data_IF_560614289345
#
_entry.id   IF_560614289345
#
_cell.length_a   1.000
_cell.length_b   1.000
_cell.length_c   1.000
_cell.angle_alpha   90.00
_cell.angle_beta   90.00
_cell.angle_gamma   90.00
#
_symmetry.space_group_name_H-M   'P 1'
#
loop_
_entity.id
_entity.type
_entity.pdbx_description
1 polymer ?
#
# COMPACT_ATOMS: atom_id res chain seq x y z
N UNK A 1 11.65 -21.35 -27.99
CA UNK A 1 11.01 -21.60 -29.35
C UNK A 1 9.32 -22.10 -29.16
N UNK A 2 8.90 -21.28 -29.03
CA UNK A 2 7.29 -21.46 -29.12
C UNK A 2 6.57 -20.55 -28.64
N UNK A 3 6.50 -19.28 -29.04
CA UNK A 3 5.52 -18.30 -28.39
C UNK A 3 4.91 -17.84 -29.07
N UNK A 4 4.07 -18.82 -30.62
CA UNK A 4 3.84 -17.50 -31.84
C UNK A 4 1.93 -18.61 -31.62
N UNK A 5 1.52 -19.44 -30.73
CA UNK A 5 0.59 -20.09 -31.34
C UNK A 5 -0.73 -19.54 -30.27
N UNK A 6 -0.46 -18.33 -29.27
CA UNK A 6 -1.25 -18.08 -28.25
C UNK A 6 -2.10 -16.76 -28.83
N UNK A 7 -1.38 -16.07 -29.67
CA UNK A 7 -1.80 -14.19 -30.24
C UNK A 7 -2.40 -14.67 -31.30
N UNK A 8 -2.77 -15.74 -32.19
CA UNK A 8 -3.48 -16.08 -33.29
C UNK A 8 -4.88 -17.00 -32.73
N UNK A 9 -5.13 -17.23 -31.62
CA UNK A 9 -6.39 -17.61 -31.37
C UNK A 9 -7.15 -16.31 -30.99
N UNK A 10 -6.30 -15.03 -30.28
CA UNK A 10 -7.61 -13.93 -30.04
C UNK A 10 -7.52 -12.92 -31.19
N UNK A 11 -7.03 -13.05 -32.09
CA UNK A 11 -7.66 -12.73 -33.29
C UNK A 11 -8.50 -13.06 -34.28
N UNK A 12 -8.89 -14.18 -33.98
CA UNK A 12 -9.76 -15.51 -35.06
C UNK A 12 -11.04 -15.50 -34.64
N UNK A 13 -11.15 -15.00 -33.29
CA UNK A 13 -12.78 -14.62 -33.01
C UNK A 13 -14.03 -13.79 -33.13
N UNK A 14 -13.55 -12.60 -33.92
CA UNK A 14 -13.88 -11.46 -34.14
C UNK A 14 -14.33 -11.41 -35.63
N UNK A 15 -14.45 -12.89 -36.76
CA UNK A 15 -14.30 -12.57 -38.10
C UNK A 15 -15.50 -13.24 -38.25
N UNK A 16 -16.46 -13.71 -37.88
CA UNK A 16 -17.45 -14.78 -38.04
C UNK A 16 -18.93 -13.79 -37.85
N UNK A 17 -18.93 -13.15 -37.89
CA UNK A 17 -20.40 -11.90 -37.49
C UNK A 17 -20.68 -10.41 -38.76
N UNK A 18 -20.29 -10.72 -39.74
CA UNK A 18 -20.70 -9.50 -40.98
C UNK A 18 -21.21 -10.55 -41.72
N UNK A 19 -22.47 -10.75 -41.99
CA UNK A 19 -23.59 -10.98 -43.11
C UNK A 19 -25.27 -11.17 -42.73
N UNK A 20 -25.56 -9.97 -42.24
CA UNK A 20 -27.14 -10.17 -42.44
C UNK A 20 -27.32 -8.15 -43.21
N UNK A 21 -27.82 -7.85 -43.76
CA UNK A 21 -27.95 -6.25 -44.36
C UNK A 21 -29.41 -6.41 -43.84
N UNK A 22 -29.44 -5.24 -42.87
CA UNK A 22 -31.20 -4.58 -42.87
C UNK A 22 -30.55 -2.66 -42.14
N UNK A 23 -30.94 -2.69 -43.24
CA UNK A 23 -30.94 -0.73 -42.53
C UNK A 23 -32.28 -0.37 -41.42
N UNK A 24 -31.32 -0.37 -40.27
CA UNK A 24 -32.02 -0.43 -38.85
C UNK A 24 -30.85 0.62 -38.51
N UNK A 25 -31.93 1.80 -38.07
CA UNK A 25 -31.23 2.93 -37.15
C UNK A 25 -31.26 2.38 -35.60
N UNK A 26 -29.98 2.45 -35.39
CA UNK A 26 -29.63 1.71 -33.92
C UNK A 26 -29.93 3.20 -33.39
N UNK A 27 -31.33 3.05 -32.89
CA UNK A 27 -31.51 3.66 -31.88
C UNK A 27 -31.43 3.46 -30.91
N UNK A 28 -30.21 4.19 -29.88
CA UNK A 28 -29.45 3.92 -28.94
C UNK A 28 -30.61 3.90 -27.72
N UNK A 29 -31.62 3.14 -28.23
CA UNK A 29 -32.51 2.67 -26.68
C UNK A 29 -31.52 1.91 -25.79
N UNK A 30 -31.51 2.92 -24.63
CA UNK A 30 -31.04 3.68 -23.34
C UNK A 30 -30.83 1.55 -23.00
N UNK A 31 -29.78 0.63 -22.68
CA UNK A 31 -29.52 -0.12 -21.78
C UNK A 31 -29.40 0.80 -20.06
N UNK A 32 -30.81 0.88 -20.25
CA UNK A 32 -31.52 1.20 -18.15
C UNK A 32 -31.11 -0.53 -17.99
N UNK A 33 -30.30 -1.18 -18.35
CA UNK A 33 -29.57 -1.78 -17.16
C UNK A 33 -28.97 -1.00 -15.67
N UNK A 34 -30.52 -0.84 -15.07
CA UNK A 34 -30.33 -0.56 -13.58
C UNK A 34 -30.01 -1.50 -12.84
N UNK A 35 -28.77 -2.14 -12.90
CA UNK A 35 -28.00 -3.22 -12.51
C UNK A 35 -28.18 -2.44 -10.71
N UNK A 36 -29.55 -3.32 -9.97
CA UNK A 36 -29.39 -3.12 -8.64
C UNK A 36 -28.08 -3.61 -8.02
N UNK A 37 -27.22 -2.72 -8.42
CA UNK A 37 -25.78 -3.04 -7.44
C UNK A 37 -26.01 -3.22 -5.95
N UNK A 38 -25.62 -4.37 -5.45
CA UNK A 38 -25.59 -4.65 -4.03
C UNK A 38 -25.39 -3.50 -3.29
N UNK A 39 -25.94 -3.03 -2.39
CA UNK A 39 -25.63 -1.36 -1.47
C UNK A 39 -24.61 -2.12 -0.77
N UNK A 40 -23.55 -1.98 -0.78
CA UNK A 40 -22.41 -1.71 -0.26
C UNK A 40 -22.73 -0.91 0.86
N UNK A 41 -22.78 -1.56 2.29
CA UNK A 41 -22.40 -1.14 3.36
C UNK A 41 -20.96 -0.83 3.95
N UNK A 42 -20.26 0.44 4.04
CA UNK A 42 -18.98 0.75 4.66
C UNK A 42 -19.09 0.60 5.58
N UNK A 43 -18.42 0.44 6.36
CA UNK A 43 -17.98 0.92 8.34
C UNK A 43 -18.87 -0.42 8.74
N UNK A 44 -19.35 -0.10 10.35
CA UNK A 44 -20.15 -1.02 11.12
C UNK A 44 -21.43 -0.28 11.08
N UNK A 45 -22.20 -1.84 11.29
CA UNK A 45 -23.60 -0.96 12.05
C UNK A 45 -23.47 -0.18 12.49
N UNK A 46 -25.07 0.43 12.88
CA UNK A 46 -25.15 1.83 13.63
C UNK A 46 -25.46 1.49 15.36
N UNK A 47 -24.77 2.12 16.24
CA UNK A 47 -24.37 1.52 17.62
C UNK A 47 -23.50 0.34 17.59
N UNK A 48 -22.47 -0.20 16.85
CA UNK A 48 -21.34 -0.84 17.44
C UNK A 48 -19.80 -0.38 16.89
N UNK A 49 -19.41 -0.09 17.70
CA UNK A 49 -17.87 0.19 17.36
C UNK A 49 -16.97 -0.71 16.86
N UNK A 50 -16.38 -0.14 15.52
CA UNK A 50 -15.46 -0.87 14.98
C UNK A 50 -13.73 -0.69 15.48
N UNK A 51 -13.42 -1.89 16.14
CA UNK A 51 -12.15 -1.82 16.62
C UNK A 51 -11.12 -3.02 16.19
N UNK A 52 -11.17 -3.59 15.23
CA UNK A 52 -10.46 -4.28 14.67
C UNK A 52 -9.37 -4.05 13.60
N UNK A 53 -9.61 -2.74 13.12
CA UNK A 53 -8.87 -2.45 12.43
C UNK A 53 -8.59 -0.52 12.50
N UNK A 54 -7.23 0.12 12.27
CA UNK A 54 -7.00 1.40 12.20
C UNK A 54 -7.64 2.44 11.56
N UNK A 55 -8.27 2.64 11.35
CA UNK A 55 -9.18 3.36 10.33
C UNK A 55 -9.20 4.99 10.93
N UNK A 56 -9.64 5.89 9.84
CA UNK A 56 -10.05 7.06 9.96
C UNK A 56 -11.64 7.29 9.81
N UNK A 57 -12.35 6.92 11.03
CA UNK A 57 -13.75 7.16 10.84
C UNK A 57 -14.58 8.16 10.23
N UNK A 58 -13.68 9.44 9.73
CA UNK A 58 -14.60 10.57 9.43
C UNK A 58 -14.33 11.06 7.95
N UNK A 59 -13.44 9.72 7.75
CA UNK A 59 -13.30 9.84 6.02
C UNK A 59 -12.77 10.79 5.46
N UNK A 60 -12.33 11.37 3.93
CA UNK A 60 -11.48 12.68 3.49
C UNK A 60 -12.79 14.09 4.19
N UNK A 61 -12.14 15.16 4.18
CA UNK A 61 -12.43 16.61 4.22
C UNK A 61 -13.42 16.71 3.35
N UNK A 62 -14.38 17.63 3.60
CA UNK A 62 -15.28 18.43 2.47
C UNK A 62 -15.01 19.03 0.85
N UNK A 63 -13.44 19.59 1.20
CA UNK A 63 -12.54 19.77 0.26
C UNK A 63 -12.15 18.78 -0.75
N UNK A 64 -11.16 17.73 0.15
CA UNK A 64 -10.62 16.88 -0.28
C UNK A 64 -11.94 15.88 -1.64
N UNK A 65 -13.17 15.62 -0.85
CA UNK A 65 -14.36 15.14 -1.71
C UNK A 65 -14.55 15.63 -2.57
N UNK A 66 -14.65 16.96 -2.69
CA UNK A 66 -15.03 17.66 -3.90
C UNK A 66 -13.87 17.77 -5.00
N UNK A 67 -12.53 18.07 -4.88
CA UNK A 67 -11.41 17.44 -5.56
C UNK A 67 -10.76 15.98 -6.12
N UNK A 68 -11.80 15.04 -5.65
CA UNK A 68 -12.03 13.91 -5.86
C UNK A 68 -12.74 13.85 -7.04
N UNK A 69 -14.39 14.46 -6.46
CA UNK A 69 -15.44 14.72 -7.93
C UNK A 69 -15.11 15.32 -9.16
N UNK A 70 -14.34 16.22 -9.08
CA UNK A 70 -13.82 16.89 -10.26
C UNK A 70 -12.63 16.63 -10.73
N UNK A 71 -11.52 15.90 -9.98
CA UNK A 71 -10.68 15.22 -10.73
C UNK A 71 -11.08 13.73 -11.49
N UNK A 72 -12.49 12.67 -11.08
CA UNK A 72 -12.73 11.91 -11.22
C UNK A 72 -12.91 11.85 -12.73
N UNK A 73 -13.99 13.12 -13.17
CA UNK A 73 -14.67 13.50 -14.35
C UNK A 73 -13.35 13.81 -15.61
N UNK A 74 -12.40 14.37 -15.14
CA UNK A 74 -11.27 14.51 -16.35
C UNK A 74 -10.49 13.28 -15.76
N UNK A 75 -9.62 12.70 -15.30
CA UNK A 75 -9.00 12.24 -14.38
C UNK A 75 -8.74 10.85 -14.78
N UNK A 76 -9.94 10.23 -14.94
CA UNK A 76 -10.36 8.90 -15.23
C UNK A 76 -9.70 8.72 -16.60
N UNK A 77 -9.49 9.19 -17.16
CA UNK A 77 -9.17 9.51 -18.95
C UNK A 77 -7.76 9.05 -19.34
N UNK A 78 -6.82 9.87 -18.33
CA UNK A 78 -5.41 9.63 -18.39
C UNK A 78 -4.69 9.60 -17.17
N UNK A 79 -3.48 8.82 -17.38
CA UNK A 79 -2.56 8.81 -16.31
C UNK A 79 -2.59 10.09 -15.24
N UNK A 80 -2.20 9.85 -14.19
CA UNK A 80 -2.06 10.84 -13.04
C UNK A 80 -0.66 11.42 -12.65
N UNK A 81 0.15 11.26 -14.03
CA UNK A 81 1.41 11.23 -13.70
C UNK A 81 1.77 12.94 -13.17
N UNK A 82 0.69 14.08 -14.23
CA UNK A 82 1.33 15.33 -13.50
C UNK A 82 0.97 15.55 -12.11
N UNK A 83 -0.74 15.53 -11.82
CA UNK A 83 -1.21 15.44 -10.47
C UNK A 83 0.17 14.71 -9.59
N UNK A 84 0.92 13.60 -9.70
CA UNK A 84 1.54 13.06 -8.89
C UNK A 84 2.68 13.50 -8.79
N UNK A 85 3.32 14.55 -9.34
CA UNK A 85 4.50 14.96 -10.12
C UNK A 85 4.38 16.46 -8.64
N UNK A 86 3.13 16.86 -8.58
CA UNK A 86 2.65 18.06 -7.75
C UNK A 86 2.67 17.96 -6.46
N UNK A 87 1.84 16.46 -6.40
CA UNK A 87 1.91 15.71 -5.06
C UNK A 87 3.67 15.77 -4.43
N UNK A 88 4.22 15.23 -5.24
CA UNK A 88 5.49 14.86 -4.26
C UNK A 88 6.44 16.19 -4.08
N UNK A 89 6.44 17.87 -5.35
CA UNK A 89 6.49 18.71 -4.36
C UNK A 89 6.30 19.13 -3.54
N UNK A 90 5.06 18.96 -3.64
CA UNK A 90 4.02 19.70 -1.96
C UNK A 90 4.41 19.40 -0.75
N UNK A 91 4.43 17.68 -0.99
CA UNK A 91 5.34 17.12 0.20
C UNK A 91 7.08 17.01 0.33
N UNK A 92 7.83 17.77 -0.60
CA UNK A 92 8.95 17.96 -0.40
C UNK A 92 9.50 19.70 -0.03
N UNK A 93 8.39 20.67 -0.23
CA UNK A 93 8.28 21.84 0.37
C UNK A 93 7.85 22.03 1.74
N UNK A 94 6.76 20.86 1.96
CA UNK A 94 5.91 20.89 3.70
C UNK A 94 7.18 20.44 4.45
N UNK A 95 8.13 19.65 4.06
CA UNK A 95 9.22 19.01 4.87
C UNK A 95 10.41 19.03 4.67
N UNK A 96 11.09 20.19 4.13
CA UNK A 96 11.70 20.61 3.53
C UNK A 96 13.43 20.12 3.07
N UNK A 97 12.59 19.09 2.03
CA UNK A 97 13.54 17.68 1.67
C UNK A 97 13.44 18.14 -0.14
N UNK A 98 13.76 17.17 -0.87
CA UNK A 98 14.15 17.15 -2.26
C UNK A 98 12.96 15.95 -3.02
N UNK A 99 12.72 15.67 -4.01
CA UNK A 99 11.31 15.10 -4.37
C UNK A 99 12.52 13.23 -4.69
N UNK A 100 13.86 13.44 -4.37
CA UNK A 100 15.02 12.39 -4.62
C UNK A 100 14.41 11.15 -3.30
N UNK A 101 13.90 12.47 -1.96
CA UNK A 101 13.74 11.64 -0.74
C UNK A 101 12.62 10.94 -0.75
N UNK A 102 11.62 10.80 -1.84
CA UNK A 102 10.24 10.65 -1.83
C UNK A 102 9.98 9.84 -2.28
N UNK A 103 9.60 8.25 -1.78
CA UNK A 103 8.54 7.55 -2.53
C UNK A 103 7.39 7.67 -2.29
N UNK A 104 6.47 7.31 -3.59
CA UNK A 104 4.84 6.76 -3.56
C UNK A 104 4.48 5.95 -4.30
N UNK A 105 3.17 5.54 -3.27
CA UNK A 105 2.68 4.54 -3.83
C UNK A 105 0.99 4.34 -3.01
N UNK A 106 0.14 3.60 -3.69
CA UNK A 106 -1.27 3.15 -2.96
C UNK A 106 -1.07 2.76 -1.23
N UNK A 107 -0.75 3.69 -0.73
CA UNK A 107 -0.58 3.61 0.82
C UNK A 107 1.23 3.37 0.81
N UNK A 108 1.57 3.24 2.23
CA UNK A 108 3.03 2.79 2.27
C UNK A 108 3.11 1.59 2.50
N UNK A 109 2.54 0.19 2.39
CA UNK A 109 2.67 -0.87 2.43
C UNK A 109 3.05 -1.29 1.09
N UNK A 110 3.36 -1.01 -0.06
CA UNK A 110 3.84 -1.80 -1.27
C UNK A 110 5.40 -1.25 -0.92
N UNK A 111 5.46 0.07 -0.95
CA UNK A 111 6.76 0.34 -0.30
C UNK A 111 7.62 -0.46 0.78
N UNK A 112 7.08 -0.58 1.68
CA UNK A 112 8.07 -1.11 2.91
C UNK A 112 8.06 -2.75 2.16
N UNK A 113 7.07 -3.19 1.44
CA UNK A 113 7.69 -4.67 1.20
C UNK A 113 7.88 -4.89 -0.07
N UNK A 114 8.34 -3.52 -0.78
CA UNK A 114 9.71 -3.83 -1.17
C UNK A 114 10.79 -3.27 -1.07
N UNK A 115 10.75 -2.39 0.50
CA UNK A 115 12.11 -2.17 1.22
C UNK A 115 12.75 -3.75 1.62
N UNK A 116 11.57 -4.33 2.40
CA UNK A 116 11.46 -5.88 3.14
C UNK A 116 12.54 -6.46 2.09
N UNK A 117 12.09 -7.05 0.88
CA UNK A 117 12.24 -7.64 -0.17
C UNK A 117 13.63 -7.48 -0.64
N UNK A 118 13.66 -6.03 -0.80
CA UNK A 118 15.25 -5.78 -1.00
C UNK A 118 16.45 -6.50 -0.14
N UNK A 119 16.06 -6.25 0.87
CA UNK A 119 16.85 -6.61 2.67
C UNK A 119 17.24 -7.84 2.49
N UNK A 120 15.89 -8.33 2.25
CA UNK A 120 16.18 -10.10 2.08
C UNK A 120 17.11 -10.54 1.32
N UNK A 121 17.34 -9.87 0.18
CA UNK A 121 18.50 -10.51 -0.46
C UNK A 121 19.90 -9.96 -0.25
N UNK A 122 20.55 -9.61 0.93
CA UNK A 122 21.54 -8.88 1.15
C UNK A 122 21.62 -9.46 2.70
N UNK A 123 20.51 -9.45 3.49
CA UNK A 123 20.69 -10.53 5.19
C UNK A 123 19.41 -10.41 5.67
N UNK A 124 19.27 -10.75 6.85
CA UNK A 124 17.96 -10.79 7.80
C UNK A 124 17.51 -9.88 8.02
N UNK A 125 16.47 -9.30 8.52
CA UNK A 125 15.18 -8.50 9.33
C UNK A 125 15.09 -8.60 10.64
N UNK A 126 15.53 -7.61 11.53
CA UNK A 126 15.44 -7.62 12.71
C UNK A 126 14.42 -6.46 12.84
N UNK A 127 13.29 -6.83 14.00
CA UNK A 127 12.63 -6.45 14.54
C UNK A 127 12.09 -6.81 15.91
N UNK A 128 11.09 -5.88 16.48
CA UNK A 128 10.78 -6.57 17.93
C UNK A 128 9.78 -7.91 17.67
N UNK A 129 9.75 -8.46 19.24
CA UNK A 129 8.68 -9.76 18.56
C UNK A 129 7.29 -9.25 18.13
N UNK A 130 6.48 -8.13 19.24
CA UNK A 130 5.31 -7.80 18.89
C UNK A 130 5.27 -5.81 18.35
N UNK A 131 5.48 -6.29 17.16
CA UNK A 131 4.94 -5.30 15.85
C UNK A 131 4.13 -5.38 14.61
N UNK A 132 3.64 -4.06 14.11
CA UNK A 132 3.07 -4.35 12.84
C UNK A 132 3.72 -4.80 11.93
N UNK A 133 4.44 -6.19 11.70
CA UNK A 133 5.16 -7.02 10.50
C UNK A 133 4.80 -7.78 9.41
N UNK A 134 3.23 -6.99 8.80
CA UNK A 134 2.79 -7.62 7.83
C UNK A 134 3.80 -7.15 6.61
N UNK A 135 4.45 -6.23 6.51
CA UNK A 135 5.04 -6.19 5.43
C UNK A 135 6.48 -6.58 5.39
N UNK A 136 7.08 -6.90 6.57
CA UNK A 136 8.68 -7.36 6.98
C UNK A 136 8.51 -8.89 6.50
N UNK A 137 7.80 -9.32 6.43
CA UNK A 137 7.38 -10.78 5.98
C UNK A 137 6.85 -11.53 4.44
N UNK A 138 6.34 -10.03 3.85
CA UNK A 138 6.61 -9.90 3.10
C UNK A 138 7.60 -10.99 1.85
N UNK A 139 8.85 -11.06 2.39
CA UNK A 139 10.15 -12.18 1.95
C UNK A 139 9.79 -13.06 2.31
N UNK A 140 9.36 -13.41 3.66
CA UNK A 140 9.15 -14.88 3.75
C UNK A 140 8.57 -15.47 2.75
N UNK A 141 7.29 -15.18 2.34
CA UNK A 141 6.45 -16.14 1.08
C UNK A 141 7.29 -16.24 -0.15
N UNK A 142 8.32 -15.63 0.08
CA UNK A 142 9.44 -15.79 -1.25
C UNK A 142 10.44 -16.68 -0.83
N UNK A 143 11.00 -17.54 -0.01
CA UNK A 143 11.38 -18.68 0.37
C UNK A 143 12.75 -17.66 1.51
N UNK A 144 12.65 -16.11 1.87
CA UNK A 144 13.57 -15.95 2.39
C UNK A 144 13.67 -16.37 4.04
N UNK A 145 14.19 -15.94 4.85
CA UNK A 145 14.66 -16.59 6.11
C UNK A 145 13.47 -15.44 7.16
N UNK A 146 12.93 -16.28 8.19
CA UNK A 146 11.86 -14.97 8.97
C UNK A 146 12.87 -14.26 9.69
N UNK A 147 11.87 -13.44 10.64
CA UNK A 147 12.40 -11.78 11.14
C UNK A 147 13.03 -12.26 11.91
N UNK A 148 14.22 -11.95 12.20
CA UNK A 148 14.63 -11.97 14.03
C UNK A 148 13.88 -11.51 14.80
N UNK A 149 13.48 -12.03 15.84
CA UNK A 149 12.71 -11.46 16.88
C UNK A 149 13.27 -10.69 18.23
N UNK A 150 13.17 -9.91 18.44
CA UNK A 150 13.31 -8.79 20.02
C UNK A 150 12.49 -9.32 20.80
N UNK A 151 12.75 -9.90 21.86
CA UNK A 151 11.63 -9.88 23.02
C UNK A 151 11.59 -8.31 23.31
N UNK A 152 9.71 -7.73 23.71
CA UNK A 152 9.72 -6.67 23.67
C UNK A 152 10.09 -6.39 25.61
N UNK A 153 9.77 -5.76 26.14
CA UNK A 153 10.41 -5.40 27.90
C UNK A 153 8.91 -5.97 28.58
N UNK A 154 8.96 -6.00 29.66
CA UNK A 154 7.85 -6.81 30.33
C UNK A 154 6.82 -5.58 30.39
N UNK A 155 6.56 -4.30 30.12
CA UNK A 155 5.62 -3.23 29.61
C UNK A 155 5.26 -3.09 28.11
N UNK A 156 5.89 -4.06 27.49
CA UNK A 156 5.33 -4.14 26.18
C UNK A 156 6.27 -2.84 25.09
N UNK A 157 7.27 -2.46 25.64
CA UNK A 157 7.99 -1.52 25.33
C UNK A 157 9.18 -2.30 24.32
N UNK A 158 9.44 -1.38 23.17
CA UNK A 158 10.53 -1.93 22.42
C UNK A 158 11.76 -1.66 23.27
N UNK A 159 12.65 -2.61 23.23
CA UNK A 159 14.26 -3.39 23.81
C UNK A 159 14.89 -2.42 22.63
N UNK A 160 15.31 -1.15 22.60
CA UNK A 160 16.24 -0.95 21.50
C UNK A 160 17.48 -1.28 22.19
N UNK A 161 17.76 -1.31 23.31
CA UNK A 161 19.25 -1.81 23.83
C UNK A 161 19.42 -3.49 23.03
N UNK A 162 18.48 -4.28 23.26
CA UNK A 162 18.23 -5.96 23.41
C UNK A 162 18.45 -5.70 21.29
N UNK A 163 17.53 -4.93 20.83
CA UNK A 163 17.26 -4.74 19.39
C UNK A 163 19.12 -4.66 18.67
N UNK A 164 19.86 -3.56 19.66
CA UNK A 164 20.94 -3.01 19.02
C UNK A 164 22.05 -4.01 18.97
N UNK A 165 21.89 -4.85 20.37
CA UNK A 165 23.12 -6.54 20.72
C UNK A 165 23.23 -7.62 20.12
N UNK A 166 21.60 -7.00 19.05
CA UNK A 166 21.14 -8.59 18.29
C UNK A 166 21.73 -7.67 16.46
N UNK A 167 22.34 -7.06 16.46
CA UNK A 167 22.70 -6.49 14.94
C UNK A 167 23.92 -7.15 14.87
N UNK A 168 23.91 -7.44 13.73
CA UNK A 168 25.17 -8.54 13.42
C UNK A 168 25.36 -8.38 11.97
N UNK A 169 27.00 -9.02 10.99
CA UNK A 169 26.80 -9.35 9.93
C UNK A 169 25.82 -9.76 9.12
N UNK A 170 24.55 -10.10 9.93
CA UNK A 170 23.79 -11.03 9.08
C UNK A 170 22.83 -10.18 8.91
N UNK A 171 22.45 -9.23 9.27
CA UNK A 171 21.30 -8.09 9.75
C UNK A 171 21.33 -7.17 8.50
N UNK A 172 20.39 -6.91 7.74
CA UNK A 172 20.31 -5.99 6.52
C UNK A 172 19.34 -4.86 6.56
N UNK A 173 18.41 -5.45 7.43
CA UNK A 173 17.32 -4.17 7.96
C UNK A 173 16.71 -4.73 8.83
N UNK A 174 16.63 -3.19 9.63
CA UNK A 174 15.65 -3.22 11.28
C UNK A 174 14.34 -2.34 10.82
N UNK A 175 13.68 -3.31 11.50
CA UNK A 175 12.05 -2.49 11.52
C UNK A 175 11.48 -2.05 12.49
N UNK A 176 11.33 -1.09 12.86
CA UNK A 176 10.75 0.09 14.14
C UNK A 176 9.05 0.45 14.05
N UNK A 177 8.49 0.04 14.31
CA UNK A 177 7.23 0.84 14.21
C UNK A 177 6.72 1.59 15.53
N UNK A 178 6.76 2.94 15.13
CA UNK A 178 6.30 4.08 16.11
C UNK A 178 5.50 5.13 15.73
N UNK A 179 4.60 5.06 16.55
CA UNK A 179 4.10 4.62 17.67
C UNK A 179 4.05 3.01 17.67
N UNK A 180 4.02 2.05 18.33
CA UNK A 180 3.99 0.45 17.90
C UNK A 180 2.35 0.31 18.01
N UNK A 181 2.41 -0.58 16.72
CA UNK A 181 1.47 -1.39 16.77
C UNK A 181 1.43 -2.80 17.01
N UNK A 182 0.79 -3.71 17.90
CA UNK A 182 -0.52 -3.03 18.75
C UNK A 182 -0.50 -2.15 19.99
N UNK A 183 0.39 -2.26 20.54
CA UNK A 183 0.75 -1.65 21.68
C UNK A 183 0.22 -0.27 22.06
N UNK A 184 0.55 1.01 20.83
CA UNK A 184 0.24 1.86 21.31
C UNK A 184 1.39 2.60 22.35
N UNK A 185 2.34 2.26 22.24
CA UNK A 185 4.10 2.55 23.29
C UNK A 185 4.68 3.56 21.97
N UNK A 186 4.98 4.47 22.65
CA UNK A 186 5.67 5.41 21.80
C UNK A 186 7.86 4.74 22.33
N UNK A 187 8.65 5.23 21.58
CA UNK A 187 9.82 5.32 21.95
C UNK A 187 10.32 6.89 22.45
N UNK A 188 11.40 7.29 23.25
CA UNK A 188 11.43 7.93 23.72
C UNK A 188 12.57 8.80 22.24
N UNK A 189 12.25 9.89 21.46
CA UNK A 189 12.84 10.41 20.47
C UNK A 189 14.49 9.80 20.52
N UNK A 190 14.83 10.60 22.03
CA UNK A 190 16.59 10.71 21.52
C UNK A 190 17.25 9.23 21.69
N UNK A 191 16.44 8.66 22.50
CA UNK A 191 16.75 6.84 22.24
C UNK A 191 16.43 6.32 21.08
N UNK A 192 15.83 6.70 20.37
CA UNK A 192 15.52 6.01 19.24
C UNK A 192 16.41 7.31 17.94
N UNK A 193 17.08 8.37 18.31
CA UNK A 193 18.24 8.77 17.61
C UNK A 193 19.08 8.12 17.56
N UNK A 194 19.57 7.79 18.92
CA UNK A 194 20.83 6.93 19.23
C UNK A 194 20.78 6.13 18.86
N UNK A 195 20.07 5.06 18.69
CA UNK A 195 20.02 3.60 17.82
C UNK A 195 20.17 3.99 16.65
N UNK A 196 19.44 5.23 15.78
CA UNK A 196 19.71 4.72 14.47
C UNK A 196 21.15 5.72 14.21
N UNK A 197 21.76 6.45 15.07
CA UNK A 197 23.08 7.09 14.62
C UNK A 197 24.45 5.86 14.95
N UNK A 198 24.16 5.08 15.72
CA UNK A 198 25.13 4.11 15.86
C UNK A 198 25.36 3.05 14.88
#
# INVERSE_FOLDING_TARGET
MSYSRSRRLFLGGTAAATAVGASGIITSSGVSAASTMPKVNFGPKAGVAKLNANENPFGPSPAALKAISEAAAQGGAYYAYPAAMTLLDMIAERHGITRKNISMSAGSSPILSYAAIAASKKGRILGPDLFWDTTSKAPEKQGAPEIVRIPNTADLSIDLDAMYAAIDDSISMVHICNPNNPTGKILDPDKLRAFCIK
#
